data_IF_575326680755
#
_entry.id   IF_575326680755
#
_cell.length_a   1.000
_cell.length_b   1.000
_cell.length_c   1.000
_cell.angle_alpha   90.00
_cell.angle_beta   90.00
_cell.angle_gamma   90.00
#
_symmetry.space_group_name_H-M   'P 1'
#
loop_
_entity.id
_entity.type
_entity.pdbx_description
1 polymer ?
#
# COMPACT_ATOMS: atom_id res chain seq x y z
N UNK A 1 8.10 -5.45 24.41
CA UNK A 1 8.16 -5.09 22.73
C UNK A 1 7.24 -5.50 22.22
N UNK A 2 6.82 -4.99 21.22
CA UNK A 2 6.08 -5.29 20.35
C UNK A 2 6.50 -6.03 19.03
N UNK A 3 5.49 -7.42 18.84
CA UNK A 3 6.11 -8.19 17.68
C UNK A 3 6.17 -7.66 16.62
N UNK A 4 6.77 -8.21 15.25
CA UNK A 4 6.83 -7.92 14.10
C UNK A 4 5.40 -7.56 13.67
N UNK A 5 4.70 -8.75 13.79
CA UNK A 5 3.24 -8.85 13.37
C UNK A 5 2.27 -7.64 13.88
N UNK A 6 2.69 -7.44 15.01
CA UNK A 6 1.65 -6.17 15.70
C UNK A 6 2.16 -4.86 15.07
N UNK A 7 3.53 -4.43 14.88
CA UNK A 7 3.88 -3.25 14.02
C UNK A 7 3.75 -3.31 12.44
N UNK A 8 3.84 -4.71 11.62
CA UNK A 8 3.12 -4.56 10.44
C UNK A 8 1.42 -4.34 10.21
N UNK A 9 0.82 -5.04 11.21
CA UNK A 9 -0.56 -4.22 11.80
C UNK A 9 -1.18 -3.28 11.61
N UNK A 10 -0.02 -2.52 12.29
CA UNK A 10 -0.15 -0.75 12.70
C UNK A 10 0.14 -0.09 11.56
N UNK A 11 1.18 -0.67 10.70
CA UNK A 11 1.65 0.28 9.89
C UNK A 11 0.77 -0.09 8.39
N UNK A 12 0.45 -0.96 8.15
CA UNK A 12 -0.75 -1.30 7.26
C UNK A 12 -2.32 -0.70 7.88
N UNK A 13 -2.65 -0.40 8.71
CA UNK A 13 -3.67 0.49 9.01
C UNK A 13 -3.59 1.63 8.47
N UNK A 14 -2.46 2.28 8.86
CA UNK A 14 -2.09 3.53 9.19
C UNK A 14 -1.65 4.08 7.50
N UNK A 15 -1.10 2.73 6.54
CA UNK A 15 -0.93 3.16 5.57
C UNK A 15 -2.16 2.94 4.48
N UNK A 16 -2.78 2.18 4.64
CA UNK A 16 -3.99 2.11 4.17
C UNK A 16 -5.06 3.00 4.13
N UNK A 17 -5.30 3.59 5.03
CA UNK A 17 -6.33 4.81 5.37
C UNK A 17 -5.83 6.37 5.00
N UNK A 18 -4.82 5.99 4.31
CA UNK A 18 -4.14 7.48 3.84
C UNK A 18 -3.46 8.52 4.83
N UNK A 19 -3.13 8.02 5.96
CA UNK A 19 -2.29 8.99 6.90
C UNK A 19 -0.67 9.05 6.15
N UNK A 20 -0.35 8.73 4.90
CA UNK A 20 0.80 9.18 4.26
C UNK A 20 2.28 8.62 5.71
N UNK A 21 3.33 9.09 5.04
CA UNK A 21 4.80 9.14 5.89
C UNK A 21 4.65 10.01 7.58
N UNK A 22 3.69 10.70 7.61
CA UNK A 22 3.79 11.07 8.90
C UNK A 22 2.95 10.05 10.08
N UNK A 23 2.04 9.56 9.43
CA UNK A 23 0.97 8.49 10.29
C UNK A 23 2.21 7.36 10.24
N UNK A 24 2.89 7.02 9.13
CA UNK A 24 3.41 5.66 9.14
C UNK A 24 4.82 5.48 9.83
N UNK A 25 6.01 6.59 9.76
CA UNK A 25 7.12 6.78 9.95
C UNK A 25 7.65 5.96 10.95
N UNK A 26 6.90 6.20 12.36
CA UNK A 26 7.29 5.59 13.88
C UNK A 26 7.32 4.16 13.42
N UNK A 27 6.66 3.25 12.50
CA UNK A 27 7.30 1.91 12.42
C UNK A 27 7.82 1.37 11.35
N UNK A 28 8.55 2.23 10.55
CA UNK A 28 9.76 2.24 9.51
C UNK A 28 11.29 3.05 9.69
N UNK A 29 12.32 2.09 9.38
CA UNK A 29 13.50 2.62 9.27
C UNK A 29 13.46 4.32 8.41
N UNK A 30 14.00 5.44 8.91
CA UNK A 30 14.18 6.88 8.14
C UNK A 30 13.96 6.28 6.56
N UNK A 31 15.45 5.78 6.29
CA UNK A 31 15.71 5.51 5.04
C UNK A 31 15.04 3.85 4.16
N UNK A 32 13.76 4.00 4.81
CA UNK A 32 12.69 2.52 4.32
C UNK A 32 12.68 2.61 2.94
N UNK A 33 13.15 1.69 2.43
CA UNK A 33 13.03 1.43 0.78
C UNK A 33 11.49 0.48 0.19
N UNK A 34 11.40 0.57 -0.76
CA UNK A 34 10.45 0.34 -1.68
C UNK A 34 10.65 -0.59 -2.66
N UNK A 35 10.07 -1.47 -3.16
CA UNK A 35 9.54 -1.67 -4.89
C UNK A 35 8.56 -2.51 -5.21
N UNK A 36 7.76 -2.13 -6.26
CA UNK A 36 6.89 -2.57 -7.11
C UNK A 36 7.12 -2.82 -8.55
N UNK A 37 6.70 -4.26 -8.99
CA UNK A 37 6.43 -4.68 -10.31
C UNK A 37 5.16 -4.06 -10.81
N UNK A 38 5.05 -2.92 -10.71
CA UNK A 38 3.80 -1.86 -11.30
C UNK A 38 3.63 -0.76 -11.47
N UNK A 39 3.54 -0.49 -13.30
CA UNK A 39 3.81 0.57 -14.02
C UNK A 39 3.23 1.88 -12.87
N UNK A 40 2.36 2.28 -12.48
CA UNK A 40 2.04 2.97 -11.65
C UNK A 40 3.23 3.64 -10.41
N UNK A 41 3.56 2.63 -10.02
CA UNK A 41 4.54 2.75 -8.59
C UNK A 41 6.01 2.36 -9.04
N UNK A 42 6.47 2.16 -10.53
CA UNK A 42 7.54 1.72 -10.97
C UNK A 42 8.93 2.95 -10.40
N UNK A 43 8.56 4.56 -10.52
CA UNK A 43 9.37 5.38 -9.51
C UNK A 43 9.09 5.45 -8.59
N UNK A 44 8.99 4.82 -7.61
CA UNK A 44 8.47 4.47 -6.03
C UNK A 44 9.45 3.58 -5.84
N UNK A 45 10.53 4.20 -5.21
CA UNK A 45 11.76 3.97 -4.34
C UNK A 45 11.70 3.52 -2.87
N UNK A 46 11.23 4.69 -2.11
CA UNK A 46 11.26 4.59 -1.18
C UNK A 46 9.88 4.41 -0.20
N UNK A 47 9.68 3.63 0.93
CA UNK A 47 8.63 4.10 1.83
C UNK A 47 7.84 4.98 2.29
N UNK A 48 8.24 6.13 2.29
CA UNK A 48 8.04 7.30 2.43
C UNK A 48 7.25 7.61 1.17
N UNK A 49 7.29 7.36 0.07
CA UNK A 49 7.16 7.88 -1.37
C UNK A 49 5.89 7.12 -1.57
N UNK A 50 5.71 5.92 -1.39
CA UNK A 50 4.89 4.83 -1.03
C UNK A 50 3.84 5.73 -0.07
N UNK A 51 3.91 5.51 1.25
CA UNK A 51 2.61 6.05 2.26
C UNK A 51 2.21 7.33 1.75
N UNK A 52 3.00 8.48 1.01
CA UNK A 52 2.30 9.43 0.80
C UNK A 52 1.62 9.56 -0.58
N UNK A 53 1.98 8.32 -1.90
CA UNK A 53 1.47 7.87 -2.83
C UNK A 53 0.24 7.34 -2.27
N UNK A 54 0.00 7.00 -1.33
CA UNK A 54 -1.79 6.05 -0.79
C UNK A 54 -2.18 7.18 -0.08
N UNK A 55 -1.77 8.37 0.65
CA UNK A 55 -2.73 9.37 0.85
C UNK A 55 -3.02 9.88 -0.05
N UNK A 56 -2.39 9.83 -1.62
CA UNK A 56 -2.93 10.86 -2.54
C UNK A 56 -4.41 10.09 -3.16
N UNK A 57 -3.78 8.95 -3.49
CA UNK A 57 -5.25 8.33 -4.02
C UNK A 57 -6.33 8.97 -3.46
N UNK A 58 -6.65 9.05 -2.47
CA UNK A 58 -7.72 9.18 -1.88
C UNK A 58 -8.56 10.67 -2.28
N UNK A 59 -7.78 11.24 -3.10
CA UNK A 59 -8.51 12.37 -3.68
C UNK A 59 -8.99 12.14 -5.24
N UNK A 60 -8.71 11.45 -6.23
CA UNK A 60 -9.69 10.52 -7.11
C UNK A 60 -10.25 9.39 -6.84
N UNK A 61 -9.88 8.54 -5.47
CA UNK A 61 -10.74 7.41 -5.00
C UNK A 61 -11.31 7.53 -3.78
N UNK A 62 -12.05 9.03 -3.38
CA UNK A 62 -12.21 9.00 -1.96
C UNK A 62 -12.99 7.70 -1.21
N UNK A 63 -13.66 6.95 -1.89
CA UNK A 63 -14.05 5.72 -0.88
C UNK A 63 -13.38 4.67 -0.58
N UNK A 64 -12.11 4.98 -1.15
CA UNK A 64 -10.79 3.60 -1.14
C UNK A 64 -10.97 2.89 0.01
N UNK A 65 -10.85 1.51 0.05
CA UNK A 65 -11.05 0.28 1.23
C UNK A 65 -10.80 -0.60 0.97
N UNK A 66 -10.51 -1.82 2.05
CA UNK A 66 -9.49 -2.63 2.02
C UNK A 66 -10.09 -3.70 2.75
N UNK A 67 -9.89 -5.02 2.64
CA UNK A 67 -10.29 -5.94 3.15
C UNK A 67 -9.03 -7.01 3.45
N UNK A 68 -8.85 -7.67 4.39
CA UNK A 68 -7.48 -8.17 4.90
C UNK A 68 -8.47 -9.36 5.19
N UNK A 69 -6.94 -10.26 4.21
CA UNK A 69 -7.44 -11.27 4.27
C UNK A 69 -6.49 -12.90 4.91
N UNK A 70 -5.35 -12.33 5.17
CA UNK A 70 -4.10 -12.77 5.59
C UNK A 70 -3.18 -11.70 6.13
N UNK A 71 -2.53 -12.32 7.65
CA UNK A 71 -1.46 -11.62 7.95
C UNK A 71 -0.28 -13.42 7.90
N UNK A 72 0.51 -13.00 7.63
CA UNK A 72 1.81 -14.51 7.76
C UNK A 72 2.88 -13.84 8.10
N UNK A 73 3.81 -14.71 9.39
CA UNK A 73 5.28 -14.27 9.68
C UNK A 73 5.75 -15.87 8.83
N UNK A 74 6.61 -14.76 8.63
CA UNK A 74 8.29 -15.82 8.75
C UNK A 74 9.25 -15.09 9.46
N UNK A 75 9.91 -15.64 10.26
CA UNK A 75 10.43 -15.56 11.69
C UNK A 75 11.90 -15.95 11.02
N UNK A 76 12.15 -16.89 9.96
CA UNK A 76 13.52 -16.79 9.11
C UNK A 76 14.38 -15.74 8.85
N UNK A 77 13.01 -14.99 8.15
CA UNK A 77 13.18 -14.08 7.11
C UNK A 77 12.95 -12.64 7.84
N UNK A 78 12.25 -12.59 8.96
CA UNK A 78 12.37 -11.25 9.92
C UNK A 78 11.28 -10.68 8.84
N UNK A 79 10.45 -11.31 8.23
CA UNK A 79 9.34 -10.48 7.26
C UNK A 79 7.48 -10.96 7.85
N UNK A 80 6.76 -9.93 7.44
CA UNK A 80 5.39 -10.06 7.51
C UNK A 80 4.92 -9.77 5.89
N UNK A 81 4.27 -11.04 5.66
CA UNK A 81 3.36 -11.28 4.36
C UNK A 81 1.86 -11.01 4.52
N UNK A 82 1.42 -9.61 4.23
CA UNK A 82 -0.14 -8.94 4.18
C UNK A 82 -0.57 -8.85 2.97
N UNK A 83 -1.91 -9.96 2.64
CA UNK A 83 -2.33 -10.06 1.42
C UNK A 83 -4.31 -9.67 1.98
N UNK A 84 -4.54 -8.52 0.91
CA UNK A 84 -5.42 -8.19 1.04
C UNK A 84 -6.35 -7.17 -0.08
N UNK A 85 -7.27 -7.21 -0.42
CA UNK A 85 -7.90 -7.06 -1.74
C UNK A 85 -8.43 -5.55 -1.36
N UNK A 86 -8.16 -4.69 -2.18
CA UNK A 86 -8.77 -2.91 -2.47
C UNK A 86 -9.90 -2.86 -3.43
N UNK A 87 -10.33 -1.95 -2.85
CA UNK A 87 -11.89 -1.31 -3.72
C UNK A 87 -11.82 -0.32 -3.62
N UNK A 88 -12.41 0.43 -4.68
CA UNK A 88 -12.30 1.59 -5.07
C UNK A 88 -12.94 2.34 -5.62
N UNK A 89 -13.56 3.64 -5.90
CA UNK A 89 -14.50 4.09 -6.98
C UNK A 89 -14.01 5.62 -7.22
N UNK A 90 -14.12 5.32 -8.97
CA UNK A 90 -13.09 7.09 -9.60
C UNK A 90 -14.12 8.09 -9.26
N UNK A 91 -14.60 8.85 -8.34
CA UNK A 91 -15.72 9.50 -8.30
C UNK A 91 -15.04 11.03 -8.11
N UNK A 92 -13.61 10.99 -7.52
CA UNK A 92 -12.94 12.60 -7.34
C UNK A 92 -12.10 12.80 -8.68
N UNK A 93 -11.96 13.88 -8.61
CA UNK A 93 -10.48 14.51 -9.68
C UNK A 93 -9.39 14.30 -9.01
N UNK A 94 -8.55 14.55 -9.87
CA UNK A 94 -6.83 14.13 -9.75
C UNK A 94 -6.47 12.63 -10.18
N UNK A 95 -7.07 12.11 -10.96
CA UNK A 95 -6.71 11.19 -11.96
C UNK A 95 -6.16 11.23 -13.38
N UNK A 96 -5.58 10.46 -13.87
CA UNK A 96 -5.50 10.64 -15.31
C UNK A 96 -6.10 11.12 -16.16
N UNK A 97 -7.52 11.06 -16.04
CA UNK A 97 -8.55 11.58 -16.74
C UNK A 97 -9.55 12.40 -15.77
N UNK A 98 -11.09 13.01 -16.47
CA UNK A 98 -12.42 13.23 -15.57
C UNK A 98 -12.50 11.94 -14.96
N UNK A 99 -13.40 11.92 -13.57
CA UNK A 99 -13.64 11.19 -12.97
C UNK A 99 -14.95 10.07 -13.84
N UNK A 100 -14.56 8.59 -14.08
CA UNK A 100 -14.78 7.68 -14.40
C UNK A 100 -16.28 6.94 -14.26
N UNK A 101 -16.37 6.98 -12.83
CA UNK A 101 -17.25 6.34 -12.12
C UNK A 101 -17.63 5.10 -11.96
N UNK A 102 -16.10 4.55 -12.60
CA UNK A 102 -15.79 2.98 -12.41
C UNK A 102 -15.02 2.92 -11.10
N UNK A 103 -15.44 1.38 -10.77
CA UNK A 103 -14.81 0.71 -9.66
C UNK A 103 -13.91 -0.54 -10.16
N UNK A 104 -12.97 -0.39 -9.18
CA UNK A 104 -11.85 -1.47 -9.17
C UNK A 104 -12.27 -2.45 -7.80
N UNK A 105 -11.58 -3.50 -7.74
CA UNK A 105 -11.58 -4.49 -6.67
C UNK A 105 -10.38 -5.40 -7.09
N UNK A 106 -9.21 -5.46 -6.60
CA UNK A 106 -7.98 -6.09 -6.85
C UNK A 106 -7.25 -6.79 -5.68
N UNK A 107 -6.59 -7.80 -6.01
CA UNK A 107 -6.03 -8.46 -4.80
C UNK A 107 -4.45 -7.25 -4.98
N UNK A 108 -3.68 -7.34 -3.66
CA UNK A 108 -2.32 -7.40 -3.45
C UNK A 108 -2.24 -7.77 -2.46
N UNK A 109 -0.62 -7.56 -2.30
CA UNK A 109 0.11 -8.13 -1.13
C UNK A 109 1.07 -7.21 -0.78
N UNK A 110 1.70 -7.17 0.31
CA UNK A 110 2.53 -6.24 1.15
C UNK A 110 3.23 -7.46 2.01
N UNK A 111 4.70 -6.67 1.23
CA UNK A 111 5.94 -7.99 2.17
C UNK A 111 6.62 -7.05 3.05
N UNK A 112 6.52 -6.94 3.84
CA UNK A 112 7.31 -5.77 4.93
C UNK A 112 8.41 -6.33 5.35
N UNK A 113 9.58 -6.61 5.27
CA UNK A 113 11.26 -6.90 5.56
C UNK A 113 11.16 -5.83 6.47
N UNK A 114 11.44 -6.68 7.48
CA UNK A 114 11.93 -6.30 9.10
C UNK A 114 13.77 -5.84 9.63
N UNK A 115 14.13 -4.80 9.50
CA UNK A 115 15.26 -4.29 10.18
C UNK A 115 15.38 -4.23 11.84
N UNK A 116 15.30 -5.03 12.75
CA UNK A 116 14.53 -5.55 14.12
C UNK A 116 13.51 -5.43 14.31
N UNK A 117 12.57 -4.23 14.72
CA UNK A 117 11.44 -4.49 15.14
C UNK A 117 10.61 -3.22 14.25
N UNK A 118 11.69 -2.47 13.11
CA UNK A 118 10.94 -1.56 12.33
C UNK A 118 10.89 -2.12 10.76
N UNK A 119 10.04 -1.80 10.02
CA UNK A 119 10.42 -2.21 8.45
C UNK A 119 11.31 -1.24 7.62
N UNK A 120 12.84 -2.10 7.08
CA UNK A 120 13.65 -1.48 6.41
C UNK A 120 13.40 -1.17 4.96
N UNK A 121 12.06 -2.10 4.57
CA UNK A 121 11.98 -2.35 3.35
C UNK A 121 10.63 -3.10 2.83
N UNK A 122 10.19 -2.28 2.02
CA UNK A 122 8.44 -3.20 1.83
C UNK A 122 8.65 -3.53 0.15
N UNK A 123 8.03 -4.83 -0.44
CA UNK A 123 7.65 -4.94 -1.68
C UNK A 123 6.15 -4.85 -2.29
N UNK A 124 5.61 -4.25 -2.80
CA UNK A 124 3.88 -4.71 -2.90
C UNK A 124 4.17 -5.23 -4.42
N UNK A 125 3.06 -6.41 -3.75
CA UNK A 125 2.94 -7.54 -5.18
C UNK A 125 1.43 -6.87 -5.99
N UNK A 126 1.14 -6.29 -6.90
CA UNK A 126 -0.66 -6.25 -7.28
C UNK A 126 -0.41 -6.24 -8.67
N UNK A 127 -1.57 -6.38 -9.39
CA UNK A 127 -2.20 -6.70 -10.47
C UNK A 127 -2.63 -4.89 -11.29
N UNK A 128 -1.84 -3.88 -11.41
CA UNK A 128 -1.77 -2.73 -11.18
C UNK A 128 -2.70 -2.21 -13.03
N UNK A 129 -2.80 -3.39 -13.86
CA UNK A 129 -2.74 -3.24 -15.36
C UNK A 129 -4.42 -3.47 -15.52
N UNK A 130 -4.89 -4.30 -14.21
CA UNK A 130 -6.10 -4.94 -13.99
C UNK A 130 -6.92 -3.47 -13.29
N UNK A 131 -6.12 -3.17 -12.29
CA UNK A 131 -7.05 -1.95 -11.71
C UNK A 131 -7.26 -0.65 -12.33
N UNK A 132 -6.17 -0.25 -13.23
CA UNK A 132 -6.46 0.73 -14.04
C UNK A 132 -7.04 0.12 -15.00
N UNK A 133 -7.67 -0.63 -15.94
CA UNK A 133 -8.44 -1.42 -16.78
C UNK A 133 -9.79 -1.04 -16.14
N UNK A 134 -9.96 -1.45 -14.84
CA UNK A 134 -11.50 -1.55 -14.21
C UNK A 134 -12.04 0.01 -13.76
N UNK A 135 -10.93 0.95 -13.40
CA UNK A 135 -10.61 2.24 -13.14
C UNK A 135 -11.64 3.05 -14.52
N UNK A 136 -10.98 2.28 -15.80
CA UNK A 136 -11.26 2.88 -16.98
C UNK A 136 -10.13 4.27 -17.08
N UNK A 137 -8.61 4.03 -16.49
CA UNK A 137 -7.62 4.93 -16.36
C UNK A 137 -6.69 4.22 -17.72
N UNK A 138 -7.13 2.74 -18.35
CA UNK A 138 -5.84 2.71 -18.72
C UNK A 138 -6.77 1.63 -20.11
#
# INVERSE_FOLDING_TARGET
>A
MASIVETAKQFFTACETGKGWDGCKSFCTPDATFSAQAEPLINVKTLQQYADWMKAIYTPLPNASYDIKSFAVDPERNNVAAYAVFSATNTGPGGPSAPTGNSTRTDYVYVMQFDGDKIGHMTKIWNAGMALRELGWA
#
